data_IF_577725688398
#
_entry.id   IF_577725688398
#
_cell.length_a   1.000
_cell.length_b   1.000
_cell.length_c   1.000
_cell.angle_alpha   90.00
_cell.angle_beta   90.00
_cell.angle_gamma   90.00
#
_symmetry.space_group_name_H-M   'P 1'
#
loop_
_entity.id
_entity.type
_entity.pdbx_description
1 polymer ?
#
# COMPACT_ATOMS: atom_id res chain seq x y z
N UNK A 1 19.20 15.16 14.87
CA UNK A 1 19.28 14.39 13.84
C UNK A 1 20.05 13.72 12.77
N UNK A 2 20.92 12.70 13.01
CA UNK A 2 21.27 12.95 11.15
C UNK A 2 20.48 12.22 10.37
N UNK A 3 20.49 12.94 9.02
CA UNK A 3 19.81 12.32 7.78
C UNK A 3 20.36 10.53 7.49
N UNK A 4 19.83 9.93 6.50
CA UNK A 4 20.11 8.78 6.24
C UNK A 4 21.28 8.83 5.43
N UNK A 5 21.54 9.91 4.92
CA UNK A 5 22.63 10.02 3.80
C UNK A 5 24.32 10.25 4.63
N UNK A 6 23.92 10.73 5.91
CA UNK A 6 24.97 11.24 6.58
C UNK A 6 25.63 9.94 7.18
N UNK A 7 24.74 9.15 7.85
CA UNK A 7 24.74 7.86 8.72
C UNK A 7 25.42 6.96 7.60
N UNK A 8 24.81 6.48 5.96
CA UNK A 8 25.17 6.17 5.33
C UNK A 8 26.84 6.48 5.22
N UNK A 9 27.07 7.75 4.84
CA UNK A 9 28.65 8.16 5.26
C UNK A 9 29.24 7.76 6.55
N UNK A 10 28.52 7.41 7.57
CA UNK A 10 29.52 6.81 8.60
C UNK A 10 29.82 5.59 8.77
N UNK A 11 28.43 4.93 7.63
CA UNK A 11 29.12 3.04 7.69
C UNK A 11 30.24 3.08 6.83
N UNK A 12 30.33 3.94 5.95
CA UNK A 12 31.27 3.48 4.75
C UNK A 12 32.55 4.61 5.16
N UNK A 13 32.96 5.17 6.09
CA UNK A 13 33.77 5.24 6.86
C UNK A 13 35.11 4.50 7.48
N UNK A 14 36.48 4.00 6.84
CA UNK A 14 37.38 3.58 7.21
C UNK A 14 38.06 3.23 8.48
N UNK A 15 38.05 4.94 8.52
CA UNK A 15 38.70 5.43 9.72
C UNK A 15 37.82 5.19 11.43
N UNK A 16 36.41 4.07 11.13
CA UNK A 16 35.62 4.30 12.39
C UNK A 16 35.17 2.83 12.83
N UNK A 17 35.65 2.82 13.95
CA UNK A 17 35.55 1.48 14.80
C UNK A 17 34.24 0.41 14.06
N UNK A 18 34.14 -0.57 13.64
CA UNK A 18 33.27 -1.56 13.08
C UNK A 18 32.02 -1.67 14.01
N UNK A 19 32.31 -1.55 15.23
CA UNK A 19 30.45 -1.45 16.39
C UNK A 19 30.51 -0.01 15.90
N UNK A 20 30.72 1.36 15.57
CA UNK A 20 30.07 2.31 15.17
C UNK A 20 29.51 2.48 13.96
N UNK A 21 29.99 1.49 13.17
CA UNK A 21 29.69 1.17 11.41
C UNK A 21 28.84 0.55 11.77
N UNK A 22 28.15 -0.67 12.74
CA UNK A 22 27.43 -1.38 12.78
C UNK A 22 26.13 -0.46 13.52
N UNK A 23 26.24 0.39 14.40
CA UNK A 23 25.13 1.45 15.28
C UNK A 23 24.82 2.59 14.01
N UNK A 24 25.56 2.87 13.01
CA UNK A 24 25.03 3.79 12.23
C UNK A 24 24.54 3.06 10.97
N UNK A 25 24.47 2.02 10.88
CA UNK A 25 23.74 1.02 10.17
C UNK A 25 22.28 0.56 10.71
N UNK A 26 22.47 0.39 11.89
CA UNK A 26 21.42 0.37 12.79
C UNK A 26 20.33 1.36 12.71
N UNK A 27 20.82 2.47 12.91
CA UNK A 27 20.32 4.32 12.81
C UNK A 27 20.00 4.22 11.90
N UNK A 28 20.27 4.16 10.14
CA UNK A 28 19.79 3.72 9.33
C UNK A 28 18.30 2.84 9.10
N UNK A 29 18.23 1.58 9.72
CA UNK A 29 17.25 1.48 9.71
C UNK A 29 16.03 1.56 10.88
N UNK A 30 16.16 2.56 11.54
CA UNK A 30 14.93 3.57 11.97
C UNK A 30 14.18 4.47 11.29
N UNK A 31 15.07 4.71 10.12
CA UNK A 31 15.02 5.83 8.78
C UNK A 31 14.18 4.60 7.53
N UNK A 32 13.99 3.73 7.62
CA UNK A 32 13.80 2.65 6.24
C UNK A 32 14.25 1.75 7.01
N UNK A 33 12.53 0.68 7.06
CA UNK A 33 12.94 -0.56 7.61
C UNK A 33 11.20 -0.91 7.06
N UNK A 34 11.42 -1.68 5.67
CA UNK A 34 10.06 -1.87 4.95
C UNK A 34 9.71 -3.44 5.42
N UNK A 35 10.31 -4.29 6.34
CA UNK A 35 9.36 -5.44 7.19
C UNK A 35 9.27 -5.40 8.39
N UNK A 36 9.95 -3.48 8.74
CA UNK A 36 10.09 -3.69 10.41
C UNK A 36 11.49 -3.75 10.71
N UNK A 37 11.72 -3.06 11.42
CA UNK A 37 13.18 -3.07 12.18
C UNK A 37 14.37 -4.55 12.37
N UNK A 38 13.44 -5.19 12.58
CA UNK A 38 14.08 -6.62 13.42
C UNK A 38 14.01 -7.45 12.28
N UNK A 39 13.11 -7.46 11.16
CA UNK A 39 12.53 -8.03 10.21
C UNK A 39 14.08 -8.08 8.71
N UNK A 40 14.09 -6.43 9.09
CA UNK A 40 14.94 -5.68 7.47
C UNK A 40 15.93 -6.61 8.32
N UNK A 41 16.61 -6.14 10.03
CA UNK A 41 17.74 -6.16 10.23
C UNK A 41 18.23 -7.74 9.75
N UNK A 42 17.24 -8.50 9.96
CA UNK A 42 17.30 -10.49 9.87
C UNK A 42 17.75 -10.50 8.50
N UNK A 43 16.67 -9.56 7.31
CA UNK A 43 17.14 -9.81 6.08
C UNK A 43 18.38 -9.63 5.98
N UNK A 44 19.05 -8.06 6.00
CA UNK A 44 20.13 -7.99 5.26
C UNK A 44 21.21 -8.75 6.08
N UNK A 45 21.34 -9.52 7.19
CA UNK A 45 22.19 -9.82 7.95
C UNK A 45 22.83 -10.89 6.94
N UNK A 46 21.15 -12.01 6.65
CA UNK A 46 20.98 -13.38 5.77
C UNK A 46 21.62 -13.11 4.70
N UNK A 47 21.56 -11.94 3.44
CA UNK A 47 21.77 -11.47 2.51
C UNK A 47 23.59 -11.55 2.25
N UNK A 48 23.49 -10.33 3.58
CA UNK A 48 25.33 -10.10 3.22
C UNK A 48 26.08 -11.14 3.78
N UNK A 49 25.23 -12.29 4.42
CA UNK A 49 26.28 -13.06 5.01
C UNK A 49 26.92 -13.30 6.75
N UNK A 50 26.38 -12.18 7.58
CA UNK A 50 27.04 -12.13 8.94
C UNK A 50 26.06 -12.04 9.83
N UNK A 51 26.04 -12.58 11.02
CA UNK A 51 25.19 -12.89 11.84
C UNK A 51 24.30 -11.71 12.61
N UNK A 52 23.43 -11.99 12.60
CA UNK A 52 22.81 -10.54 13.59
C UNK A 52 23.31 -10.07 14.86
N UNK A 53 23.94 -10.85 16.03
CA UNK A 53 24.44 -10.83 16.87
C UNK A 53 26.21 -10.96 17.03
N UNK A 54 26.44 -10.21 15.57
CA UNK A 54 27.97 -10.66 15.43
C UNK A 54 28.06 -8.54 15.81
N UNK A 55 29.21 -8.34 16.87
CA UNK A 55 29.67 -7.33 17.34
C UNK A 55 30.60 -6.52 16.39
N UNK A 56 31.47 -7.21 15.93
CA UNK A 56 32.22 -7.12 14.74
C UNK A 56 32.30 -7.65 13.81
N UNK A 57 31.07 -7.18 12.91
CA UNK A 57 31.51 -8.12 11.65
C UNK A 57 32.50 -7.07 10.26
N UNK A 58 32.73 -7.85 9.38
CA UNK A 58 33.90 -7.29 8.83
C UNK A 58 33.27 -6.18 8.15
N UNK A 59 33.50 -4.93 7.82
CA UNK A 59 33.06 -3.77 7.53
C UNK A 59 32.95 -3.79 5.92
N UNK A 60 33.39 -4.78 5.25
CA UNK A 60 32.45 -4.97 3.57
C UNK A 60 31.36 -5.51 3.37
N UNK A 61 30.98 -6.68 4.71
CA UNK A 61 29.70 -6.83 4.51
C UNK A 61 28.87 -5.85 5.26
N UNK A 62 29.38 -5.29 5.97
CA UNK A 62 28.54 -4.20 6.39
C UNK A 62 28.14 -2.99 5.10
N UNK A 63 28.92 -2.84 4.57
CA UNK A 63 29.16 -1.53 3.02
C UNK A 63 27.93 -2.24 1.95
N UNK A 64 28.33 -3.75 1.61
CA UNK A 64 27.13 -4.38 1.08
C UNK A 64 26.12 -4.57 1.50
N UNK A 65 25.42 -4.89 3.18
CA UNK A 65 24.42 -4.61 3.54
C UNK A 65 23.97 -2.99 3.12
N UNK A 66 24.50 -2.04 3.45
CA UNK A 66 23.99 -0.44 3.11
C UNK A 66 23.85 -0.25 2.12
N UNK A 67 24.39 -0.96 0.43
CA UNK A 67 24.41 -0.42 -0.30
C UNK A 67 22.88 -1.15 -0.86
N UNK A 68 22.21 -3.13 -0.27
CA UNK A 68 20.93 -3.29 -0.70
C UNK A 68 19.77 -2.29 -0.22
N UNK A 69 20.17 -1.81 1.45
CA UNK A 69 19.45 -0.66 1.81
C UNK A 69 19.16 0.32 0.94
N UNK A 70 20.41 1.05 0.66
CA UNK A 70 20.28 2.02 -0.43
C UNK A 70 19.73 1.72 -1.76
N UNK A 71 19.64 0.87 -2.41
CA UNK A 71 19.22 0.06 -3.63
C UNK A 71 17.14 0.18 -3.29
N UNK A 72 17.53 -0.78 -2.38
CA UNK A 72 15.59 -0.54 -2.13
C UNK A 72 15.08 0.93 -1.42
N UNK A 73 15.71 1.59 -1.01
CA UNK A 73 15.34 2.91 -0.26
C UNK A 73 15.01 4.12 -1.90
N UNK A 74 16.20 3.94 -2.98
CA UNK A 74 16.18 4.10 -4.29
C UNK A 74 14.80 3.63 -5.18
N UNK A 75 14.72 2.55 -5.33
CA UNK A 75 13.07 1.73 -5.44
C UNK A 75 11.72 2.67 -5.29
N UNK A 76 12.19 2.97 -3.62
CA UNK A 76 10.87 3.73 -3.17
C UNK A 76 10.80 5.01 -3.41
N UNK A 77 12.15 4.92 -3.13
CA UNK A 77 11.95 7.50 -3.78
C UNK A 77 11.47 7.36 -5.00
N UNK A 78 11.97 6.75 -6.15
CA UNK A 78 11.53 6.87 -7.12
C UNK A 78 9.80 6.72 -7.24
N UNK A 79 9.61 5.74 -6.50
CA UNK A 79 7.80 5.51 -6.61
C UNK A 79 7.53 6.16 -5.98
N UNK A 80 7.85 7.10 -5.33
CA UNK A 80 7.03 7.88 -4.11
C UNK A 80 7.18 9.77 -5.03
N UNK A 81 8.28 9.80 -6.14
CA UNK A 81 8.27 10.50 -7.30
C UNK A 81 7.14 10.97 -8.06
N UNK A 82 7.56 9.51 -8.66
CA UNK A 82 5.98 8.87 -9.36
C UNK A 82 4.46 8.80 -9.20
N UNK A 83 3.87 8.61 -7.80
CA UNK A 83 3.35 9.10 -7.01
C UNK A 83 2.71 10.65 -7.13
N UNK A 84 3.54 11.11 -6.65
CA UNK A 84 3.74 12.40 -6.22
C UNK A 84 3.22 13.28 -7.05
N UNK A 85 4.23 13.46 -8.37
CA UNK A 85 3.86 13.59 -10.04
C UNK A 85 2.85 13.40 -10.50
N UNK A 86 2.11 12.40 -10.38
CA UNK A 86 0.57 11.74 -10.90
C UNK A 86 -0.38 12.55 -10.14
N UNK A 87 -0.57 12.98 -9.10
CA UNK A 87 -1.31 13.32 -7.47
C UNK A 87 -1.18 15.09 -7.90
N UNK A 88 0.00 14.96 -8.86
CA UNK A 88 -0.12 17.00 -9.02
C UNK A 88 -0.52 16.80 -10.43
N UNK A 89 -0.44 16.36 -11.33
CA UNK A 89 -1.53 16.24 -12.21
C UNK A 89 -3.32 15.91 -12.18
N UNK A 90 -3.02 14.90 -11.31
CA UNK A 90 -4.86 14.77 -10.98
C UNK A 90 -5.64 16.19 -10.26
N UNK A 91 -4.78 16.93 -9.46
CA UNK A 91 -5.13 17.43 -8.62
C UNK A 91 -5.22 19.27 -10.00
N UNK A 92 -4.30 19.22 -10.73
CA UNK A 92 -4.29 20.51 -11.97
C UNK A 92 -6.02 19.82 -12.79
N UNK A 93 -5.88 18.65 -12.89
CA UNK A 93 -7.41 18.46 -13.55
C UNK A 93 -8.56 18.14 -13.11
N UNK A 94 -8.48 18.83 -11.81
CA UNK A 94 -9.86 18.97 -11.02
C UNK A 94 -10.11 17.47 -10.27
N UNK A 95 -8.99 16.42 -10.10
CA UNK A 95 -9.64 15.20 -9.74
C UNK A 95 -9.09 14.99 -8.07
N UNK A 96 -9.98 15.27 -6.95
CA UNK A 96 -10.07 15.34 -5.67
C UNK A 96 -10.01 14.14 -4.91
N UNK A 97 -10.38 13.04 -5.83
CA UNK A 97 -10.75 11.82 -4.66
C UNK A 97 -9.64 11.21 -5.29
N UNK A 98 -8.65 10.49 -3.94
CA UNK A 98 -7.56 9.46 -3.65
C UNK A 98 -8.11 8.38 -4.48
N UNK A 99 -6.93 7.83 -5.29
CA UNK A 99 -7.31 6.06 -5.88
C UNK A 99 -7.12 5.22 -4.87
N UNK A 100 -7.22 4.10 -4.81
CA UNK A 100 -7.03 2.90 -3.90
C UNK A 100 -5.48 2.66 -3.45
N UNK A 101 -4.45 3.26 -4.81
CA UNK A 101 -3.17 3.42 -4.74
C UNK A 101 -2.96 4.37 -3.52
N UNK A 102 -3.31 5.54 -3.93
CA UNK A 102 -2.79 6.80 -3.11
C UNK A 102 -3.45 6.31 -1.35
N UNK A 103 -4.37 5.76 -1.26
CA UNK A 103 -5.08 5.12 -0.07
C UNK A 103 -3.80 4.35 0.45
N UNK A 104 -3.57 3.05 -0.03
CA UNK A 104 -2.76 2.48 0.32
C UNK A 104 -1.32 2.75 0.32
N UNK A 105 -0.87 3.92 -0.58
CA UNK A 105 0.31 4.79 0.08
C UNK A 105 0.55 5.48 1.01
N UNK A 106 -0.85 6.08 1.39
CA UNK A 106 -0.67 6.99 2.64
C UNK A 106 -0.92 6.05 4.10
N UNK A 107 -1.47 4.31 4.06
CA UNK A 107 -1.55 4.00 4.79
C UNK A 107 -0.14 3.15 5.34
N UNK A 108 0.79 2.72 4.51
CA UNK A 108 1.57 2.43 3.97
C UNK A 108 2.94 3.50 4.61
N UNK A 109 2.61 4.56 4.14
CA UNK A 109 3.66 5.27 4.47
C UNK A 109 3.15 6.24 5.91
N UNK A 110 4.39 5.83 7.19
CA UNK A 110 3.31 6.51 8.41
C UNK A 110 3.81 6.02 9.51
N UNK A 111 4.54 5.08 9.13
CA UNK A 111 5.06 4.17 10.59
C UNK A 111 4.78 2.83 10.71
N UNK A 112 3.94 1.80 9.97
CA UNK A 112 3.63 0.64 9.36
C UNK A 112 4.86 0.23 8.58
N UNK A 113 5.07 -1.53 8.93
CA UNK A 113 6.02 -1.68 7.94
C UNK A 113 5.23 -2.55 6.78
N UNK A 114 5.35 -2.01 5.93
CA UNK A 114 4.95 -2.27 4.21
C UNK A 114 4.73 -3.70 4.44
N UNK A 115 5.15 -4.56 4.32
CA UNK A 115 5.04 -6.33 4.35
C UNK A 115 5.07 -6.37 6.57
N UNK A 116 4.28 -7.46 6.77
CA UNK A 116 4.69 -8.00 8.18
C UNK A 116 5.23 -9.60 7.08
N UNK A 117 6.52 -9.30 8.05
CA UNK A 117 7.30 -10.42 8.24
C UNK A 117 7.54 -11.11 9.20
N UNK A 118 7.57 -12.64 9.23
CA UNK A 118 8.09 -13.12 10.33
C UNK A 118 9.91 -12.65 10.22
N UNK A 119 10.45 -12.16 11.50
CA UNK A 119 11.57 -12.06 11.88
C UNK A 119 12.82 -13.01 11.37
N UNK A 120 11.83 -14.54 11.54
CA UNK A 120 12.89 -15.52 11.71
C UNK A 120 13.00 -16.49 10.33
N UNK A 121 12.10 -15.85 9.28
CA UNK A 121 12.04 -15.99 7.53
C UNK A 121 12.10 -14.93 7.14
N UNK A 122 12.82 -14.38 6.74
CA UNK A 122 12.98 -13.28 6.21
C UNK A 122 13.17 -13.82 4.59
N UNK A 123 12.33 -12.94 3.36
CA UNK A 123 12.76 -13.35 2.16
C UNK A 123 14.30 -13.10 1.89
N UNK A 124 14.18 -14.02 0.79
CA UNK A 124 15.73 -14.63 0.40
C UNK A 124 15.58 -13.61 -0.61
N UNK A 125 15.21 -13.36 -1.92
CA UNK A 125 15.86 -11.87 -2.71
C UNK A 125 16.07 -10.81 -2.33
N UNK A 126 16.96 -10.16 -3.33
CA UNK A 126 17.09 -8.68 -2.43
C UNK A 126 16.09 -7.95 -2.34
N UNK A 127 15.93 -6.66 -1.36
CA UNK A 127 15.34 -6.10 -1.06
C UNK A 127 14.34 -4.98 -1.88
N UNK A 128 15.78 -5.00 -2.80
CA UNK A 128 14.95 -3.96 -3.66
C UNK A 128 13.86 -4.55 -4.90
N UNK A 129 14.10 -6.40 -4.92
CA UNK A 129 13.37 -6.53 -5.73
C UNK A 129 12.23 -7.06 -5.31
N UNK A 130 11.85 -6.96 -3.65
CA UNK A 130 10.69 -7.31 -3.15
C UNK A 130 10.35 -6.20 -3.72
N UNK A 131 10.51 -4.81 -2.93
CA UNK A 131 9.59 -3.78 -3.26
C UNK A 131 9.16 -3.13 -4.64
N UNK A 132 10.32 -3.87 -5.43
CA UNK A 132 9.91 -3.35 -7.22
C UNK A 132 8.73 -4.60 -7.24
N UNK A 133 8.88 -5.75 -7.01
CA UNK A 133 7.39 -6.90 -7.07
C UNK A 133 6.13 -6.30 -6.32
N UNK A 134 6.50 -5.73 -5.30
CA UNK A 134 4.95 -5.14 -4.39
C UNK A 134 4.59 -4.05 -5.13
N UNK A 135 5.68 -2.88 -5.25
CA UNK A 135 5.08 -1.85 -6.59
C UNK A 135 3.93 -1.96 -7.73
N UNK A 136 4.78 -3.40 -8.57
CA UNK A 136 4.38 -3.69 -9.63
C UNK A 136 3.08 -4.31 -9.05
N UNK A 137 2.39 -5.53 -8.34
CA UNK A 137 1.49 -5.64 -8.21
C UNK A 137 0.36 -4.95 -7.72
N UNK A 138 0.89 -3.96 -6.85
CA UNK A 138 0.16 -2.75 -6.65
C UNK A 138 -0.31 -1.58 -8.19
N UNK A 139 0.49 -1.52 -8.51
CA UNK A 139 0.08 -0.86 -9.53
C UNK A 139 -0.81 -1.50 -10.62
N UNK A 140 -0.41 -3.33 -11.12
CA UNK A 140 -1.55 -3.66 -11.60
C UNK A 140 -2.94 -3.95 -11.07
N UNK A 141 -3.18 -3.83 -9.80
CA UNK A 141 -4.19 -3.27 -8.88
C UNK A 141 -4.90 -2.29 -9.80
N UNK A 142 -4.32 -1.46 -9.88
CA UNK A 142 -4.24 0.26 -9.86
C UNK A 142 -5.29 0.16 -11.76
N UNK A 143 -4.70 -0.97 -12.54
CA UNK A 143 -5.37 -0.89 -13.82
C UNK A 143 -7.04 -1.10 -13.41
N UNK A 144 -8.10 -0.35 -13.40
CA UNK A 144 -9.29 -0.36 -13.59
C UNK A 144 -9.50 -0.87 -15.03
N UNK A 145 -10.60 -2.07 -14.85
CA UNK A 145 -11.27 -2.58 -15.91
C UNK A 145 -11.62 -1.58 -17.04
N UNK A 146 -10.83 -1.66 -18.21
CA UNK A 146 -11.11 -0.78 -18.99
C UNK A 146 -12.16 -0.40 -18.92
N UNK A 147 -12.97 0.92 -19.42
CA UNK A 147 -13.80 1.52 -19.20
C UNK A 147 -14.59 0.21 -20.32
N UNK A 148 -15.81 -0.42 -20.07
CA UNK A 148 -16.96 -1.01 -20.69
C UNK A 148 -17.49 -0.01 -21.32
N UNK A 149 -16.80 0.84 -22.05
CA UNK A 149 -17.31 1.73 -23.26
C UNK A 149 -17.89 1.12 -24.69
N UNK A 150 -18.37 -0.29 -24.65
CA UNK A 150 -18.82 -0.86 -25.74
C UNK A 150 -20.12 -1.00 -25.88
N UNK A 151 -20.79 -0.42 -25.88
CA UNK A 151 -22.00 -0.72 -26.66
C UNK A 151 -21.60 -1.44 -27.93
N UNK A 152 -22.29 -2.56 -27.80
CA UNK A 152 -22.07 -3.23 -28.98
C UNK A 152 -23.86 -2.84 -29.38
N UNK A 153 -24.63 -2.40 -29.90
CA UNK A 153 -25.70 -2.53 -30.56
C UNK A 153 -25.23 -3.00 -31.57
N UNK A 154 -25.91 -4.65 -32.08
CA UNK A 154 -26.37 -5.32 -32.80
C UNK A 154 -27.72 -5.03 -33.60
N UNK A 155 -27.27 -3.77 -34.59
CA UNK A 155 -27.88 -3.73 -35.78
C UNK A 155 -28.49 -4.57 -36.41
N UNK A 156 -30.07 -4.31 -36.00
CA UNK A 156 -31.14 -4.86 -37.42
C UNK A 156 -31.69 -6.33 -37.73
N UNK A 157 -32.92 -6.13 -36.75
CA UNK A 157 -34.29 -6.66 -37.65
C UNK A 157 -35.60 -6.46 -37.24
N UNK A 158 -35.72 -5.19 -38.26
CA UNK A 158 -37.14 -4.52 -38.40
C UNK A 158 -37.88 -5.76 -38.91
N UNK A 159 -38.97 -6.09 -37.77
CA UNK A 159 -39.95 -6.82 -38.56
C UNK A 159 -41.41 -6.11 -37.73
N UNK A 160 -41.86 -5.25 -38.60
CA UNK A 160 -43.39 -5.07 -38.13
C UNK A 160 -44.24 -6.18 -38.32
N UNK A 161 -45.44 -6.58 -37.15
CA UNK A 161 -46.02 -7.39 -37.06
C UNK A 161 -47.17 -6.94 -36.22
N UNK A 162 -48.28 -5.68 -37.56
CA UNK A 162 -49.25 -5.86 -37.20
C UNK A 162 -50.28 -6.54 -35.60
N UNK A 163 -51.00 -4.98 -35.54
CA UNK A 163 -51.95 -5.14 -34.27
C UNK A 163 -53.47 -6.11 -35.11
N UNK A 164 -53.86 -6.82 -34.00
CA UNK A 164 -55.35 -7.12 -34.02
C UNK A 164 -54.62 -8.22 -32.89
N UNK A 165 -56.03 -7.78 -31.57
CA UNK A 165 -56.95 -7.30 -31.75
C UNK A 165 -58.12 -8.18 -30.58
N UNK A 166 -58.66 -7.44 -29.55
CA UNK A 166 -59.64 -7.89 -28.52
C UNK A 166 -59.70 -9.34 -27.97
N UNK A 167 -59.97 -8.78 -26.72
CA UNK A 167 -60.39 -9.80 -25.76
C UNK A 167 -60.06 -9.09 -24.11
N UNK A 168 -61.03 -7.79 -23.48
CA UNK A 168 -62.13 -8.48 -23.03
C UNK A 168 -62.01 -8.92 -21.24
N UNK A 169 -62.34 -7.28 -20.42
CA UNK A 169 -62.21 -7.73 -18.64
C UNK A 169 -61.47 -8.17 -18.05
N UNK A 170 -62.30 -7.49 -16.58
CA UNK A 170 -62.33 -6.31 -16.05
C UNK A 170 -61.84 -6.28 -14.63
N UNK A 171 -61.83 -4.83 -13.43
CA UNK A 171 -61.01 -4.81 -12.55
C UNK A 171 -61.98 -5.18 -11.20
N UNK A 172 -61.11 -5.80 -10.10
CA UNK A 172 -61.59 -5.74 -8.77
C UNK A 172 -60.63 -4.83 -7.60
N UNK A 173 -60.92 -3.33 -7.50
CA UNK A 173 -60.68 -2.94 -6.53
C UNK A 173 -59.53 -2.97 -4.82
N UNK A 174 -58.56 -1.96 -4.62
CA UNK A 174 -58.86 -1.07 -3.44
C UNK A 174 -58.72 -1.90 -2.56
N UNK A 175 -57.80 -1.95 -1.75
CA UNK A 175 -57.84 -1.85 -0.05
C UNK A 175 -55.80 -0.87 0.66
N UNK A 176 -56.32 0.09 0.95
CA UNK A 176 -55.54 1.04 1.82
C UNK A 176 -55.82 1.29 3.34
N UNK A 177 -55.40 1.49 3.98
CA UNK A 177 -54.36 1.25 5.29
C UNK A 177 -54.65 1.54 6.81
N UNK A 178 -54.09 0.76 7.60
CA UNK A 178 -53.95 0.89 8.39
C UNK A 178 -52.53 0.80 9.37
N UNK A 179 -52.00 2.54 9.98
CA UNK A 179 -52.48 3.21 10.55
C UNK A 179 -51.61 2.74 12.20
N UNK A 180 -51.19 3.85 12.63
CA UNK A 180 -50.63 4.32 14.27
C UNK A 180 -49.91 3.20 14.93
N UNK A 181 -49.00 3.32 15.81
CA UNK A 181 -48.26 4.53 16.52
C UNK A 181 -46.51 4.46 17.07
N UNK A 182 -46.15 5.35 17.04
CA UNK A 182 -45.85 6.26 18.05
C UNK A 182 -45.96 5.71 19.20
N UNK A 183 -44.98 5.75 20.85
CA UNK A 183 -43.87 6.58 20.81
C UNK A 183 -43.09 5.67 21.77
N UNK A 184 -41.86 6.11 22.37
CA UNK A 184 -41.07 5.56 23.33
C UNK A 184 -40.11 6.61 22.81
N UNK A 185 -39.68 7.61 23.41
CA UNK A 185 -37.94 8.22 23.72
C UNK A 185 -37.74 8.11 25.34
N UNK A 186 -36.80 7.79 25.90
CA UNK A 186 -36.46 8.28 27.10
C UNK A 186 -34.60 7.53 27.42
N UNK A 187 -33.64 8.33 26.74
CA UNK A 187 -32.79 8.11 27.39
C UNK A 187 -32.84 8.88 29.30
N UNK A 188 -31.96 8.73 30.22
CA UNK A 188 -30.69 8.54 29.93
C UNK A 188 -29.80 7.72 31.27
N UNK A 189 -28.70 7.13 31.33
CA UNK A 189 -27.71 7.12 31.97
C UNK A 189 -28.11 7.81 33.70
N UNK A 190 -27.13 7.37 35.06
CA UNK A 190 -25.78 6.89 34.86
C UNK A 190 -26.31 5.85 36.05
N UNK A 191 -24.85 5.00 36.74
CA UNK A 191 -23.86 5.23 37.98
C UNK A 191 -24.57 4.01 39.05
N UNK A 192 -22.86 3.46 38.59
CA UNK A 192 -22.13 3.14 40.06
C UNK A 192 -22.50 1.87 41.18
N UNK A 193 -22.07 0.76 41.20
CA UNK A 193 -22.18 -0.31 42.18
C UNK A 193 -21.31 -1.20 42.62
#
# INVERSE_FOLDING_TARGET
>A
MAGFRALARQVRDPDRDPSQRRQALRKCLERFAPYGHRATWQHLCANAGFHPDDREPDPALLVAALEELEEARAVWLSYESEVAARRKREKRDGIRQPTALDEWHRLTWGGRSLLRCDPSQPPTPRLADVLRRLISVMDVCEIPPQRRGLRLDPGGARTEIRTEGAGRREPRRAHRPGAAARLGFSSPLPSQG
#
